data_IF_341280101996
#
_entry.id   IF_341280101996
#
_cell.length_a   1.000
_cell.length_b   1.000
_cell.length_c   1.000
_cell.angle_alpha   90.00
_cell.angle_beta   90.00
_cell.angle_gamma   90.00
#
_symmetry.space_group_name_H-M   'P 1'
#
loop_
_entity.id
_entity.type
_entity.pdbx_description
1 polymer ?
#
# COMPACT_ATOMS: atom_id res chain seq x y z
N UNK A 1 -6.37 -18.12 29.54
CA UNK A 1 -5.02 -17.36 28.69
C UNK A 1 -5.57 -16.65 27.13
N UNK A 2 -5.61 -16.15 26.45
CA UNK A 2 -6.31 -15.83 25.09
C UNK A 2 -4.88 -16.09 24.36
N UNK A 3 -5.08 -17.89 23.72
CA UNK A 3 -4.17 -18.76 22.55
C UNK A 3 -3.64 -17.51 21.80
N UNK A 4 -2.68 -17.33 21.50
CA UNK A 4 -2.36 -16.28 20.07
C UNK A 4 -2.74 -16.51 18.91
N UNK A 5 -3.65 -16.52 18.21
CA UNK A 5 -4.03 -16.22 16.97
C UNK A 5 -2.88 -15.83 15.84
N UNK A 6 -3.17 -16.96 15.35
CA UNK A 6 -1.99 -16.82 14.17
C UNK A 6 -2.16 -15.56 13.71
N UNK A 7 -0.85 -14.30 13.44
CA UNK A 7 -0.66 -13.28 13.00
C UNK A 7 -2.00 -12.87 12.05
N UNK A 8 -1.34 -13.84 10.91
CA UNK A 8 -2.38 -14.02 9.51
C UNK A 8 -3.97 -13.91 9.79
N UNK A 9 -3.78 -14.39 10.80
CA UNK A 9 -5.53 -14.96 11.11
C UNK A 9 -6.00 -13.28 12.04
N UNK A 10 -5.22 -12.33 12.31
CA UNK A 10 -6.30 -11.19 13.54
C UNK A 10 -5.83 -10.36 12.11
N UNK A 11 -4.77 -10.26 11.00
CA UNK A 11 -4.87 -9.53 9.88
C UNK A 11 -5.95 -9.86 9.07
N UNK A 12 -6.30 -11.03 8.96
CA UNK A 12 -7.26 -11.39 7.92
C UNK A 12 -8.81 -11.08 8.91
N UNK A 13 -8.95 -11.05 10.44
CA UNK A 13 -10.26 -10.21 10.85
C UNK A 13 -10.05 -8.72 10.72
N UNK A 14 -9.32 -7.83 11.21
CA UNK A 14 -8.96 -6.74 10.36
C UNK A 14 -9.29 -6.52 9.71
N UNK A 15 -8.83 -7.31 8.08
CA UNK A 15 -9.29 -6.76 6.71
C UNK A 15 -10.86 -6.73 6.72
N UNK A 16 -11.44 -7.82 7.69
CA UNK A 16 -12.88 -8.00 7.01
C UNK A 16 -13.50 -6.64 8.07
N UNK A 17 -13.38 -6.74 9.22
CA UNK A 17 -13.55 -5.55 9.86
C UNK A 17 -13.32 -4.18 9.66
N UNK A 18 -12.67 -3.78 9.11
CA UNK A 18 -11.92 -2.41 7.65
C UNK A 18 -13.21 -2.65 6.80
N UNK A 19 -13.57 -3.83 5.70
CA UNK A 19 -14.13 -3.80 4.90
C UNK A 19 -15.80 -3.07 5.22
N UNK A 20 -15.93 -3.76 6.54
CA UNK A 20 -17.25 -3.67 7.18
C UNK A 20 -17.58 -1.56 7.01
N UNK A 21 -16.58 -0.90 7.54
CA UNK A 21 -16.46 0.59 7.05
C UNK A 21 -16.79 1.19 6.39
N UNK A 22 -16.11 0.34 5.23
CA UNK A 22 -16.32 1.03 3.91
C UNK A 22 -17.51 1.26 3.47
N UNK A 23 -17.34 2.78 2.48
CA UNK A 23 -18.96 3.27 1.89
C UNK A 23 -18.97 2.58 0.76
N UNK A 24 -20.20 2.31 -0.33
CA UNK A 24 -20.27 1.80 -1.53
C UNK A 24 -19.48 2.49 -2.54
N UNK A 25 -18.94 3.54 -2.56
CA UNK A 25 -17.93 4.15 -3.19
C UNK A 25 -16.55 3.80 -3.04
N UNK A 26 -15.78 3.59 -2.23
CA UNK A 26 -14.70 2.92 -1.70
C UNK A 26 -14.57 1.69 -2.36
N UNK A 27 -15.69 1.11 -1.74
CA UNK A 27 -16.02 -0.39 -2.63
C UNK A 27 -15.94 -0.60 -3.96
N UNK A 28 -16.50 0.84 -4.65
CA UNK A 28 -16.48 0.50 -6.41
C UNK A 28 -14.99 0.39 -6.64
N UNK A 29 -14.20 2.02 -6.00
CA UNK A 29 -13.05 2.69 -5.90
C UNK A 29 -12.29 1.69 -6.18
N UNK A 30 -12.10 0.53 -4.66
CA UNK A 30 -11.06 -0.47 -4.70
C UNK A 30 -11.32 -1.97 -5.92
N UNK A 31 -12.35 -1.71 -6.37
CA UNK A 31 -12.41 -2.72 -7.82
C UNK A 31 -11.38 -1.96 -8.99
N UNK A 32 -11.89 -0.69 -8.99
CA UNK A 32 -10.65 0.12 -9.78
C UNK A 32 -9.12 -0.14 -9.18
N UNK A 33 -8.70 -0.55 -8.71
CA UNK A 33 -7.70 -0.80 -8.32
C UNK A 33 -6.79 0.59 -7.05
N UNK A 34 -7.74 1.17 -6.56
CA UNK A 34 -7.44 2.26 -5.66
C UNK A 34 -7.38 1.19 -4.16
N UNK A 35 -6.32 2.11 -3.09
CA UNK A 35 -6.20 1.43 -2.02
C UNK A 35 -6.60 2.72 -1.18
N UNK A 36 -7.73 2.26 -0.40
CA UNK A 36 -8.50 3.04 0.51
C UNK A 36 -7.46 3.04 2.02
N UNK A 37 -7.14 4.00 2.45
CA UNK A 37 -5.98 4.93 3.36
C UNK A 37 -6.73 4.36 4.59
N UNK A 38 -6.46 3.95 5.51
CA UNK A 38 -7.59 3.13 7.30
C UNK A 38 -6.91 4.34 7.96
N UNK A 39 -5.74 4.42 8.45
CA UNK A 39 -5.23 5.36 9.05
C UNK A 39 -3.79 5.27 9.60
N UNK A 40 -2.78 5.58 10.45
CA UNK A 40 -1.69 4.91 10.95
C UNK A 40 -1.81 4.02 12.07
N UNK A 41 -1.03 2.88 12.19
CA UNK A 41 -1.26 2.03 13.55
C UNK A 41 0.22 1.79 13.79
N UNK A 42 0.83 1.49 15.08
CA UNK A 42 1.59 1.25 15.89
C UNK A 42 1.60 -0.42 16.45
N UNK A 43 2.81 -1.13 15.89
CA UNK A 43 2.30 -2.55 16.30
C UNK A 43 3.50 -2.74 17.30
N UNK A 44 3.50 -3.87 18.31
CA UNK A 44 4.61 -3.92 19.25
C UNK A 44 5.84 -4.21 18.81
N UNK A 45 6.76 -3.98 18.74
CA UNK A 45 8.16 -4.06 18.10
C UNK A 45 8.47 -3.19 16.68
N UNK A 46 7.54 -1.99 16.62
CA UNK A 46 7.57 -1.02 15.48
C UNK A 46 8.24 -0.07 16.02
N UNK A 47 9.65 0.68 15.10
CA UNK A 47 9.80 1.86 15.43
C UNK A 47 9.05 3.10 14.95
N UNK A 48 8.02 3.14 14.84
CA UNK A 48 7.32 4.02 14.40
C UNK A 48 5.60 3.89 13.60
N UNK A 49 5.00 4.62 13.63
CA UNK A 49 3.44 4.55 12.94
C UNK A 49 4.04 4.10 11.63
N UNK A 50 2.98 3.34 10.86
CA UNK A 50 2.83 2.73 9.85
C UNK A 50 1.36 3.03 8.87
N UNK A 51 1.36 3.98 7.84
CA UNK A 51 0.16 3.74 7.25
C UNK A 51 -0.82 2.37 6.48
N UNK A 52 -1.22 1.94 6.84
CA UNK A 52 -2.87 0.68 6.73
C UNK A 52 -3.37 1.09 5.94
N UNK A 53 -3.61 0.51 4.47
CA UNK A 53 -4.69 0.42 3.37
C UNK A 53 -5.18 -0.71 3.19
N UNK A 54 -6.65 -0.96 2.91
CA UNK A 54 -7.51 -1.41 2.34
C UNK A 54 -7.49 -1.45 1.16
N UNK A 55 -7.74 -2.85 0.54
CA UNK A 55 -7.23 -3.23 -1.04
C UNK A 55 -7.97 -4.31 -1.57
N UNK A 56 -8.63 -4.68 -2.78
CA UNK A 56 -9.20 -5.59 -3.39
C UNK A 56 -8.37 -6.73 -3.97
N UNK A 57 -8.02 -7.68 -3.55
CA UNK A 57 -7.01 -8.65 -4.17
C UNK A 57 -7.21 -9.23 -5.47
N UNK A 58 -6.99 -8.88 -6.74
CA UNK A 58 -7.24 -9.41 -8.02
C UNK A 58 -6.98 -10.97 -8.02
N UNK A 59 -6.00 -11.38 -7.45
CA UNK A 59 -5.30 -12.79 -7.39
C UNK A 59 -6.12 -13.98 -7.01
N UNK A 60 -6.64 -13.45 -5.51
CA UNK A 60 -7.89 -14.37 -4.82
C UNK A 60 -9.49 -13.49 -4.51
N UNK A 61 -9.83 -12.39 -4.84
CA UNK A 61 -10.76 -11.65 -5.00
C UNK A 61 -11.03 -11.42 -3.43
N UNK A 62 -10.31 -11.36 -2.56
CA UNK A 62 -10.68 -11.29 -1.27
C UNK A 62 -10.31 -9.28 -0.62
N UNK A 63 -11.00 -8.95 0.34
CA UNK A 63 -9.90 -7.82 0.74
C UNK A 63 -9.05 -8.36 1.99
N UNK A 64 -7.93 -7.20 1.61
CA UNK A 64 -7.09 -7.27 2.64
C UNK A 64 -6.32 -6.03 3.01
N UNK A 65 -5.65 -5.70 4.38
CA UNK A 65 -5.59 -4.51 4.92
C UNK A 65 -3.75 -4.99 5.48
N UNK A 66 -2.96 -3.77 4.49
CA UNK A 66 -1.63 -4.37 4.67
C UNK A 66 -1.35 -2.46 4.87
N UNK A 67 0.53 -2.71 5.18
CA UNK A 67 1.26 -1.06 4.79
C UNK A 67 2.09 -1.56 3.73
N UNK A 68 2.48 -0.70 3.15
CA UNK A 68 3.63 -0.28 2.27
C UNK A 68 5.02 -0.96 2.57
N UNK A 69 5.12 -2.05 2.24
CA UNK A 69 6.51 -2.78 2.43
C UNK A 69 7.67 -2.15 0.99
N UNK A 70 9.23 -1.92 1.12
CA UNK A 70 9.95 -1.69 0.55
C UNK A 70 10.09 -0.04 0.29
N UNK A 71 11.36 0.65 -0.38
CA UNK A 71 11.24 1.66 -0.63
C UNK A 71 10.41 2.45 -1.50
N UNK A 72 10.02 3.68 -1.43
CA UNK A 72 9.16 4.40 -2.08
C UNK A 72 8.61 3.91 -3.82
N UNK A 73 10.02 3.84 -4.52
CA UNK A 73 9.44 3.45 -5.65
C UNK A 73 9.62 1.73 -6.35
N UNK A 74 9.92 1.29 -5.35
CA UNK A 74 8.88 -0.36 -5.43
C UNK A 74 8.19 -0.72 -4.06
N UNK A 75 7.19 0.14 -4.04
CA UNK A 75 6.38 -0.10 -2.75
C UNK A 75 5.48 -0.81 -2.98
N UNK A 76 5.12 -2.37 -2.26
CA UNK A 76 4.31 -2.84 -2.53
C UNK A 76 3.50 -3.16 -1.15
N UNK A 77 2.40 -3.99 -1.67
CA UNK A 77 1.06 -4.45 -0.23
C UNK A 77 1.03 -6.23 -0.39
N UNK A 78 1.03 -7.12 0.59
CA UNK A 78 0.76 -7.86 0.56
C UNK A 78 -0.88 -8.90 1.01
N UNK A 79 -1.52 -9.40 -0.19
CA UNK A 79 -2.52 -10.38 0.59
C UNK A 79 -2.80 -11.29 1.54
N UNK A 80 -2.98 -11.40 2.54
CA UNK A 80 -2.97 -11.74 3.83
C UNK A 80 -3.62 -13.03 3.50
N UNK A 81 -4.43 -13.98 2.57
CA UNK A 81 -5.34 -14.51 1.78
C UNK A 81 -4.09 -15.41 1.24
N UNK A 82 -3.82 -14.70 -0.02
CA UNK A 82 -2.84 -15.71 -0.79
C UNK A 82 -1.56 -15.38 -0.74
N UNK A 83 -0.86 -14.25 -0.30
CA UNK A 83 0.41 -13.84 -0.25
C UNK A 83 0.83 -13.32 -1.64
N UNK A 84 0.07 -12.89 -2.66
CA UNK A 84 0.49 -12.10 -3.75
C UNK A 84 0.34 -10.73 -3.86
N UNK A 85 1.58 -10.00 -3.93
CA UNK A 85 2.27 -8.70 -4.00
C UNK A 85 1.16 -7.69 -5.31
N UNK A 86 0.88 -6.74 -4.71
CA UNK A 86 -0.09 -5.68 -4.99
C UNK A 86 1.05 -4.42 -5.22
N UNK A 87 1.06 -3.59 -6.46
CA UNK A 87 1.88 -2.39 -6.76
C UNK A 87 1.17 -1.11 -5.98
N UNK A 88 1.92 -0.78 -5.12
CA UNK A 88 2.06 0.36 -4.39
C UNK A 88 2.40 1.90 -4.35
N UNK A 89 3.09 2.27 -5.94
CA UNK A 89 3.66 3.01 -6.55
C UNK A 89 3.12 4.52 -6.08
N UNK A 90 3.04 5.47 -5.34
CA UNK A 90 2.41 6.78 -4.94
C UNK A 90 2.52 7.19 -6.60
N UNK A 91 1.50 7.68 -6.93
CA UNK A 91 1.29 8.78 -8.41
C UNK A 91 2.71 9.63 -8.78
N UNK A 92 2.73 10.28 -7.32
CA UNK A 92 3.81 11.49 -7.08
C UNK A 92 5.69 11.17 -7.43
N UNK A 93 5.57 9.60 -7.37
CA UNK A 93 7.21 8.84 -7.67
C UNK A 93 7.40 9.21 -9.00
N UNK A 94 6.45 9.11 -10.07
CA UNK A 94 6.78 8.87 -11.90
C UNK A 94 7.00 10.22 -12.22
N UNK A 95 5.95 11.38 -11.75
CA UNK A 95 6.64 12.43 -11.45
C UNK A 95 7.61 13.38 -11.03
N UNK A 96 8.13 12.60 -10.26
CA UNK A 96 9.70 12.76 -9.64
C UNK A 96 10.74 12.31 -10.64
N UNK A 97 10.66 11.13 -11.00
CA UNK A 97 11.70 10.95 -11.71
C UNK A 97 11.39 11.48 -13.39
N UNK A 98 10.43 11.59 -13.98
CA UNK A 98 10.32 12.35 -15.02
C UNK A 98 11.25 14.08 -14.56
N UNK A 99 10.36 14.46 -13.39
CA UNK A 99 11.79 15.92 -13.46
C UNK A 99 13.03 15.52 -13.01
N UNK A 100 13.24 14.86 -12.06
CA UNK A 100 15.26 14.51 -12.46
C UNK A 100 15.46 14.09 -13.59
N UNK A 101 14.86 13.68 -14.47
CA UNK A 101 15.68 12.86 -15.93
C UNK A 101 15.60 14.29 -16.89
N UNK A 102 14.38 15.91 -17.02
CA UNK A 102 14.51 16.83 -17.42
C UNK A 102 15.22 17.67 -16.70
N UNK A 103 15.66 17.60 -15.42
CA UNK A 103 16.65 18.57 -14.53
C UNK A 103 18.06 17.83 -15.19
N UNK A 104 18.72 16.55 -15.45
CA UNK A 104 19.80 15.91 -15.77
C UNK A 104 20.10 17.06 -17.16
N UNK A 105 19.05 16.73 -17.81
CA UNK A 105 19.17 17.12 -19.42
C UNK A 105 19.23 18.23 -19.31
N UNK A 106 18.48 19.25 -19.11
CA UNK A 106 18.96 20.61 -18.91
C UNK A 106 20.57 20.47 -18.51
N UNK A 107 20.80 20.29 -16.84
CA UNK A 107 22.69 20.26 -16.92
C UNK A 107 23.33 19.97 -17.68
N UNK A 108 22.96 18.75 -18.98
CA UNK A 108 24.15 18.21 -19.39
C UNK A 108 24.08 19.77 -20.92
N UNK A 109 23.00 20.14 -20.86
CA UNK A 109 23.02 21.21 -22.17
C UNK A 109 23.47 22.56 -21.52
N UNK A 110 23.46 22.94 -20.53
CA UNK A 110 24.27 24.14 -20.11
C UNK A 110 25.75 23.90 -19.74
N UNK A 111 26.04 22.69 -19.64
CA UNK A 111 27.37 21.82 -18.97
C UNK A 111 28.83 21.90 -19.91
N UNK A 112 27.93 21.67 -21.62
CA UNK A 112 28.64 21.84 -23.10
C UNK A 112 28.99 23.48 -23.28
N UNK A 113 28.54 24.10 -22.89
CA UNK A 113 29.20 25.50 -23.35
C UNK A 113 30.65 26.21 -22.37
#
# INVERSE_FOLDING_TARGET
MKVGLSLKYQLQEESKEAEKQCNLWEWFLMQWGVKIYLGHEQREGWNGNLPFYLFWCKECGEHSKDYPHSWPEQQYLICVHCDARHSFVPWWVPFKMIWGLIWFAFQLRFRSK
#
